data_IF_621497483050
#
_entry.id   IF_621497483050
#
_cell.length_a   1.000
_cell.length_b   1.000
_cell.length_c   1.000
_cell.angle_alpha   90.00
_cell.angle_beta   90.00
_cell.angle_gamma   90.00
#
_symmetry.space_group_name_H-M   'P 1'
#
loop_
_entity.id
_entity.type
_entity.pdbx_description
1 polymer ?
#
# COMPACT_ATOMS: atom_id res chain seq x y z
N UNK A 1 -11.82 28.43 -7.08
CA UNK A 1 -10.62 28.43 -6.34
C UNK A 1 -10.30 29.75 -6.46
N UNK A 2 -9.95 30.58 -5.17
CA UNK A 2 -8.43 31.64 -4.94
C UNK A 2 -7.66 30.91 -5.11
N UNK A 3 -6.59 31.06 -5.88
CA UNK A 3 -5.28 30.92 -6.34
C UNK A 3 -4.29 31.07 -5.68
N UNK A 4 -4.75 31.04 -4.04
CA UNK A 4 -3.92 31.97 -2.72
C UNK A 4 -2.83 30.85 -2.59
N UNK A 5 -1.63 31.72 -2.37
CA UNK A 5 -0.44 30.65 -1.76
C UNK A 5 -0.48 30.63 -0.32
N UNK A 6 -0.62 29.50 0.49
CA UNK A 6 -0.97 29.91 1.87
C UNK A 6 -0.16 28.84 2.36
N UNK A 7 0.69 28.74 3.81
CA UNK A 7 1.18 27.96 4.33
C UNK A 7 0.21 26.55 4.94
N UNK A 8 1.41 25.36 4.67
CA UNK A 8 0.33 24.29 4.95
C UNK A 8 1.38 23.63 6.45
N UNK A 9 1.28 22.78 7.15
CA UNK A 9 1.73 22.22 8.49
C UNK A 9 1.66 20.52 8.82
N UNK A 10 2.40 20.22 7.99
CA UNK A 10 3.41 18.41 8.91
C UNK A 10 3.24 18.71 10.05
N UNK A 11 3.45 17.29 10.91
CA UNK A 11 3.38 16.99 11.84
C UNK A 11 4.24 16.05 11.97
N UNK A 12 5.86 15.96 12.06
CA UNK A 12 6.53 14.30 12.54
C UNK A 12 7.18 14.40 13.47
N UNK A 13 6.35 13.17 14.10
CA UNK A 13 6.93 12.33 15.11
C UNK A 13 8.00 11.11 15.38
N UNK A 14 8.90 11.47 15.77
CA UNK A 14 10.01 10.13 15.49
C UNK A 14 10.28 9.91 17.43
N UNK A 15 10.12 8.33 16.54
CA UNK A 15 10.93 7.31 17.81
C UNK A 15 12.14 6.83 17.68
N UNK A 16 12.77 7.09 17.70
CA UNK A 16 14.37 6.73 17.95
C UNK A 16 14.74 4.93 17.99
N UNK A 17 14.98 4.21 16.79
CA UNK A 17 15.35 2.72 16.89
C UNK A 17 16.24 2.87 18.10
N UNK A 18 16.97 1.52 18.55
CA UNK A 18 18.02 0.95 19.58
C UNK A 18 19.35 0.18 18.25
N UNK A 19 18.87 -0.16 17.63
CA UNK A 19 19.50 -1.18 16.60
C UNK A 19 20.09 -0.43 15.40
N UNK A 20 18.92 0.02 14.32
CA UNK A 20 18.88 0.73 13.37
C UNK A 20 17.96 2.03 13.07
N UNK A 21 18.49 2.77 13.78
CA UNK A 21 17.64 4.17 13.64
C UNK A 21 17.50 4.73 12.91
N UNK A 22 18.76 4.44 11.53
CA UNK A 22 18.27 4.71 10.11
C UNK A 22 17.08 3.76 9.72
N UNK A 23 16.62 2.70 9.97
CA UNK A 23 15.49 2.31 9.42
C UNK A 23 14.56 3.23 9.82
N UNK A 24 13.35 3.56 9.11
CA UNK A 24 12.26 4.28 9.40
C UNK A 24 11.09 3.17 9.07
N UNK A 25 10.39 2.55 9.91
CA UNK A 25 8.86 2.92 9.73
C UNK A 25 8.24 3.69 9.98
N UNK A 26 7.15 4.38 8.79
CA UNK A 26 6.74 5.64 8.55
C UNK A 26 4.79 5.14 8.87
N UNK A 27 3.84 5.51 10.13
CA UNK A 27 2.66 5.80 9.80
C UNK A 27 2.09 6.89 9.46
N UNK A 28 1.26 7.10 8.42
CA UNK A 28 0.72 8.29 7.86
C UNK A 28 -0.92 8.61 7.63
N UNK A 29 -1.28 9.54 8.01
CA UNK A 29 -2.88 9.95 7.93
C UNK A 29 -2.81 11.28 7.78
N UNK A 30 -3.58 12.01 6.83
CA UNK A 30 -3.46 13.32 6.60
C UNK A 30 -4.94 14.25 8.17
N UNK A 31 -4.52 15.51 7.83
CA UNK A 31 -5.61 15.89 9.06
C UNK A 31 -6.56 17.11 8.25
N UNK A 32 -5.69 17.80 7.31
CA UNK A 32 -7.00 18.87 7.17
C UNK A 32 -8.71 18.02 6.38
N UNK A 33 -10.07 18.55 6.54
CA UNK A 33 -10.78 18.26 5.91
C UNK A 33 -11.42 19.12 5.36
N UNK A 34 -12.38 19.14 4.43
CA UNK A 34 -13.14 20.28 3.60
C UNK A 34 -13.95 20.70 4.90
N UNK A 35 -14.65 19.76 5.71
CA UNK A 35 -15.69 20.43 6.93
C UNK A 35 -14.81 20.10 7.96
N UNK A 36 -15.71 19.30 8.34
CA UNK A 36 -15.46 18.97 10.16
C UNK A 36 -14.57 17.31 10.27
N UNK A 37 -14.99 16.76 9.28
CA UNK A 37 -14.10 15.65 8.07
C UNK A 37 -14.18 14.13 9.57
N UNK A 38 -15.20 13.83 10.22
CA UNK A 38 -15.00 12.98 11.40
C UNK A 38 -15.18 11.80 10.96
N UNK A 39 -15.63 11.60 9.23
CA UNK A 39 -14.38 10.09 8.80
C UNK A 39 -13.63 10.31 8.10
N UNK A 40 -13.46 11.23 7.10
CA UNK A 40 -12.29 11.92 6.34
C UNK A 40 -11.56 13.28 6.98
N UNK A 41 -10.29 13.34 7.51
CA UNK A 41 -9.64 12.23 7.66
C UNK A 41 -9.52 11.98 9.11
N UNK A 42 -10.55 12.38 10.23
CA UNK A 42 -10.34 12.48 11.60
C UNK A 42 -10.49 11.31 12.58
N UNK A 43 -11.22 10.26 11.57
CA UNK A 43 -11.24 9.17 12.00
C UNK A 43 -9.97 7.87 12.20
N UNK A 44 -9.02 8.42 10.99
CA UNK A 44 -7.36 7.99 11.21
C UNK A 44 -6.98 8.55 11.95
N UNK A 45 -7.20 10.19 11.83
CA UNK A 45 -6.14 11.00 12.70
C UNK A 45 -6.50 10.67 14.22
N UNK A 46 -7.52 10.05 14.82
CA UNK A 46 -7.95 9.81 16.38
C UNK A 46 -7.50 8.30 16.33
N UNK A 47 -7.00 7.28 15.45
CA UNK A 47 -6.27 5.86 15.45
C UNK A 47 -4.88 6.03 15.78
N UNK A 48 -4.54 7.17 14.67
CA UNK A 48 -3.32 7.65 14.98
C UNK A 48 -2.41 7.77 16.36
N UNK A 49 -2.88 9.24 16.94
CA UNK A 49 -2.81 9.52 18.41
C UNK A 49 -3.13 8.56 18.96
N UNK A 50 -4.20 7.45 18.95
CA UNK A 50 -4.13 6.73 19.87
C UNK A 50 -2.71 5.28 20.17
N UNK A 51 -2.88 4.80 18.63
CA UNK A 51 -0.83 4.32 19.07
C UNK A 51 -0.32 5.13 19.02
N UNK A 52 0.33 6.31 18.76
CA UNK A 52 1.04 7.48 19.56
C UNK A 52 1.05 7.10 21.20
N UNK A 53 -0.19 7.34 21.28
CA UNK A 53 -0.40 7.48 23.11
C UNK A 53 -0.03 5.72 23.59
N UNK A 54 -0.27 4.77 22.76
CA UNK A 54 0.47 3.68 23.59
C UNK A 54 1.69 3.10 23.30
N UNK A 55 2.23 3.77 22.43
CA UNK A 55 3.63 3.96 22.16
C UNK A 55 4.94 4.29 22.89
N UNK A 56 3.97 5.59 23.19
CA UNK A 56 4.55 6.70 24.70
C UNK A 56 4.19 5.92 25.74
N UNK A 57 3.34 5.03 26.52
CA UNK A 57 3.17 4.25 27.72
C UNK A 57 4.39 3.34 26.87
N UNK A 58 4.67 2.89 26.20
CA UNK A 58 5.43 1.71 26.34
C UNK A 58 6.94 1.84 26.46
N UNK A 59 7.55 3.38 25.97
CA UNK A 59 8.67 3.74 26.27
C UNK A 59 8.79 4.25 27.29
N UNK A 60 7.62 4.33 28.14
CA UNK A 60 7.75 4.82 29.78
C UNK A 60 8.36 3.51 30.45
N UNK A 61 8.00 2.34 30.10
CA UNK A 61 8.36 1.01 30.36
C UNK A 61 9.88 0.50 30.01
N UNK A 62 10.70 1.69 29.41
CA UNK A 62 11.95 1.46 28.57
C UNK A 62 12.03 0.25 27.73
N UNK A 63 10.90 0.20 27.02
CA UNK A 63 10.51 -0.57 25.89
C UNK A 63 11.35 0.56 24.53
N UNK A 64 12.17 0.35 23.82
CA UNK A 64 12.52 0.68 22.39
C UNK A 64 12.45 -0.28 20.56
N UNK A 65 12.07 0.19 19.73
CA UNK A 65 12.15 -0.78 18.90
C UNK A 65 13.35 -0.72 18.43
N UNK A 66 13.28 -2.13 17.40
CA UNK A 66 14.81 -1.90 16.65
C UNK A 66 15.28 -0.86 15.96
N UNK A 67 14.16 -0.61 14.82
CA UNK A 67 14.20 0.25 13.40
C UNK A 67 13.05 1.39 14.08
N UNK A 68 13.44 3.06 13.79
CA UNK A 68 13.04 4.10 14.02
C UNK A 68 11.44 4.23 13.73
N UNK A 69 10.58 4.25 14.29
CA UNK A 69 8.94 4.90 13.96
C UNK A 69 8.38 5.74 13.71
N UNK A 70 8.13 6.85 12.78
CA UNK A 70 7.90 8.09 12.55
C UNK A 70 6.39 7.92 12.39
N UNK A 71 5.74 8.79 12.74
CA UNK A 71 4.46 9.52 12.78
C UNK A 71 4.46 10.83 11.76
N UNK A 72 3.73 10.13 10.83
CA UNK A 72 3.25 11.53 9.97
C UNK A 72 2.07 12.01 10.14
N UNK A 73 1.53 12.98 10.35
CA UNK A 73 0.47 13.59 9.82
C UNK A 73 0.23 15.00 9.09
N UNK A 74 0.09 14.73 8.03
CA UNK A 74 -0.22 15.31 6.92
C UNK A 74 -1.14 16.70 6.72
N UNK A 75 -0.89 17.62 5.98
CA UNK A 75 -1.86 18.52 5.71
C UNK A 75 -1.83 18.77 4.18
N UNK A 76 -2.67 19.83 3.80
CA UNK A 76 -3.30 19.59 2.79
C UNK A 76 -3.35 18.38 1.21
N UNK A 77 -3.74 17.49 2.20
CA UNK A 77 -4.42 16.21 1.47
C UNK A 77 -5.64 16.58 0.54
N UNK A 78 -6.35 16.67 1.19
CA UNK A 78 -7.77 17.10 0.36
C UNK A 78 -7.66 18.12 -0.68
N UNK A 79 -6.42 18.80 -0.90
CA UNK A 79 -6.35 19.94 -2.18
C UNK A 79 -5.28 19.13 -3.30
N UNK A 80 -4.81 18.26 -2.55
CA UNK A 80 -3.93 17.22 -4.04
C UNK A 80 -2.51 16.48 -3.25
N UNK A 81 -2.61 15.78 -2.01
CA UNK A 81 -1.96 15.15 -1.05
C UNK A 81 -0.58 16.09 -0.88
N UNK A 82 -0.83 17.30 -0.40
CA UNK A 82 0.47 18.75 -0.75
C UNK A 82 1.59 18.04 -0.10
N UNK A 83 1.01 18.25 1.67
CA UNK A 83 1.87 17.37 2.68
C UNK A 83 3.01 16.58 2.43
N UNK A 84 2.28 15.50 2.37
CA UNK A 84 2.78 14.62 2.08
C UNK A 84 3.90 13.93 1.12
N UNK A 85 3.42 14.73 -0.28
CA UNK A 85 4.31 15.03 -1.51
C UNK A 85 5.60 15.82 -1.53
N UNK A 86 5.20 16.96 -0.47
CA UNK A 86 6.63 17.86 -0.30
C UNK A 86 7.56 17.50 1.14
N UNK A 87 6.93 16.81 1.59
CA UNK A 87 7.59 16.42 2.77
C UNK A 87 8.63 15.16 1.92
N UNK A 88 7.94 13.59 1.25
CA UNK A 88 8.69 13.08 0.27
C UNK A 88 9.81 13.86 -0.40
N UNK A 89 9.61 14.69 -1.16
CA UNK A 89 9.91 15.45 -2.08
C UNK A 89 11.67 15.59 -1.40
N UNK A 90 10.83 16.61 -0.22
CA UNK A 90 12.32 17.41 0.88
C UNK A 90 13.31 16.28 1.02
N UNK A 91 12.73 15.10 1.56
CA UNK A 91 13.26 14.29 2.22
C UNK A 91 13.67 13.09 1.30
N UNK A 92 13.34 12.82 -0.23
CA UNK A 92 13.45 11.76 -1.24
C UNK A 92 15.37 11.20 -0.74
N UNK A 93 16.30 11.64 -0.32
CA UNK A 93 17.16 10.97 -0.97
C UNK A 93 17.20 10.00 0.69
N UNK A 94 16.64 10.46 1.36
CA UNK A 94 16.93 9.52 2.90
C UNK A 94 15.70 8.70 3.16
N UNK A 95 14.58 8.87 2.16
CA UNK A 95 13.32 8.01 2.16
C UNK A 95 13.73 6.51 1.41
N UNK A 96 14.41 7.13 0.36
CA UNK A 96 15.16 6.17 -0.85
C UNK A 96 15.96 5.25 -0.06
N UNK A 97 16.95 5.86 0.63
CA UNK A 97 17.83 4.52 1.66
C UNK A 97 17.05 3.96 2.89
N UNK A 98 16.22 4.80 3.55
CA UNK A 98 16.05 4.48 5.08
C UNK A 98 14.68 3.83 5.44
N UNK A 99 13.70 4.29 4.22
CA UNK A 99 12.23 4.02 4.29
C UNK A 99 11.99 2.49 4.78
N UNK A 100 11.65 1.92 5.17
CA UNK A 100 11.19 0.69 5.37
C UNK A 100 9.70 0.35 4.57
N UNK A 101 9.01 0.86 5.57
CA UNK A 101 7.57 0.99 4.96
C UNK A 101 6.96 2.16 5.17
N UNK A 102 5.81 2.40 3.93
CA UNK A 102 4.69 3.30 4.90
C UNK A 102 2.86 2.93 4.99
N UNK A 103 2.88 2.81 6.37
CA UNK A 103 1.71 2.53 6.66
C UNK A 103 0.48 3.18 6.47
N UNK A 104 -0.68 3.75 5.95
CA UNK A 104 -1.30 4.97 5.92
C UNK A 104 -2.69 4.14 5.95
N UNK A 105 -3.14 4.81 6.75
CA UNK A 105 -4.86 4.99 7.35
C UNK A 105 -5.55 6.36 7.28
N UNK A 106 -6.11 6.24 6.05
CA UNK A 106 -6.73 7.72 5.94
C UNK A 106 -8.03 7.86 6.70
N UNK A 107 -8.98 6.83 6.58
CA UNK A 107 -10.09 7.15 7.06
C UNK A 107 -10.85 5.50 7.51
N UNK A 108 -11.92 5.18 7.94
CA UNK A 108 -12.29 4.32 8.86
C UNK A 108 -14.14 4.54 8.94
N UNK A 109 -14.56 3.96 8.74
CA UNK A 109 -16.16 3.90 8.65
C UNK A 109 -16.76 2.70 8.53
N UNK A 110 -17.44 2.55 9.09
CA UNK A 110 -18.33 0.72 9.28
C UNK A 110 -17.50 -0.52 9.39
N UNK A 111 -18.03 -1.86 9.19
CA UNK A 111 -17.76 -3.42 9.44
C UNK A 111 -16.41 -3.56 8.63
N UNK A 112 -17.27 -3.70 7.00
CA UNK A 112 -15.96 -3.86 6.37
C UNK A 112 -14.92 -3.79 6.11
N UNK A 113 -14.16 -4.50 6.07
CA UNK A 113 -12.25 -4.44 5.94
C UNK A 113 -11.86 -4.32 4.51
N UNK A 114 -10.64 -3.35 4.88
CA UNK A 114 -9.98 -3.06 3.66
C UNK A 114 -8.74 -2.84 2.97
N UNK A 115 -8.22 -3.22 2.42
CA UNK A 115 -6.53 -2.73 2.13
C UNK A 115 -6.53 -2.96 0.78
N UNK A 116 -5.14 -1.99 0.48
CA UNK A 116 -4.91 -1.96 -0.83
C UNK A 116 -3.28 -1.74 -0.76
N UNK A 117 -2.14 -2.70 -1.55
CA UNK A 117 -0.99 -2.90 -0.94
C UNK A 117 -0.33 -3.30 -2.18
N UNK A 118 1.41 -3.08 -1.64
CA UNK A 118 2.31 -3.91 -2.69
C UNK A 118 2.46 -4.97 -2.40
N UNK A 119 2.20 -5.78 -3.67
CA UNK A 119 2.20 -7.32 -3.28
C UNK A 119 3.34 -7.92 -2.37
N UNK A 120 4.57 -7.43 -2.50
CA UNK A 120 5.53 -7.47 -1.18
C UNK A 120 5.25 -7.46 0.22
N UNK A 121 4.25 -6.35 0.38
CA UNK A 121 3.92 -6.64 2.04
C UNK A 121 2.31 -7.34 2.17
N UNK A 122 1.67 -7.68 0.67
CA UNK A 122 0.64 -7.97 0.88
C UNK A 122 0.14 -9.32 2.28
N UNK A 123 1.23 -10.48 2.00
CA UNK A 123 0.89 -11.39 2.68
C UNK A 123 0.92 -11.15 4.49
N UNK A 124 2.01 -10.21 4.46
CA UNK A 124 2.24 -9.44 6.34
C UNK A 124 0.61 -8.98 6.43
N UNK A 125 0.37 -8.28 5.78
CA UNK A 125 -1.09 -7.57 5.69
C UNK A 125 -1.90 -8.80 6.46
N UNK A 126 -2.50 -9.78 5.34
CA UNK A 126 -2.90 -10.50 5.75
C UNK A 126 -2.66 -11.50 6.75
N UNK A 127 -1.67 -11.58 7.27
CA UNK A 127 -0.87 -12.92 8.19
C UNK A 127 -1.22 -11.75 9.68
N UNK A 128 -1.33 -10.52 9.62
CA UNK A 128 -1.21 -9.45 11.07
C UNK A 128 -2.93 -9.73 10.93
N UNK A 129 -3.45 -9.29 9.65
CA UNK A 129 -4.99 -9.60 10.38
C UNK A 129 -5.40 -10.85 10.81
N UNK A 130 -4.93 -12.46 10.71
CA UNK A 130 -5.25 -13.49 11.10
C UNK A 130 -5.08 -12.92 12.75
N UNK A 131 -4.27 -12.19 13.16
CA UNK A 131 -3.59 -12.49 14.64
C UNK A 131 -4.64 -11.55 15.50
N UNK A 132 -5.64 -10.86 14.72
CA UNK A 132 -6.47 -10.18 15.68
C UNK A 132 -8.02 -10.81 15.84
N UNK A 133 -8.93 -10.64 16.89
CA UNK A 133 -10.04 -11.25 16.87
C UNK A 133 -10.85 -10.24 15.73
N UNK A 134 -12.25 -10.63 14.94
CA UNK A 134 -12.99 -9.85 14.58
C UNK A 134 -13.31 -8.62 14.90
N UNK A 135 -13.42 -7.94 13.95
CA UNK A 135 -14.07 -6.29 14.23
C UNK A 135 -15.44 -6.61 15.18
N UNK A 136 -15.57 -6.53 16.38
CA UNK A 136 -17.11 -6.50 16.68
C UNK A 136 -18.13 -5.56 16.51
N UNK A 137 -18.10 -4.53 15.80
CA UNK A 137 -18.70 -3.42 15.10
C UNK A 137 -20.18 -3.73 15.18
N UNK A 138 -21.00 -5.06 15.30
CA UNK A 138 -22.43 -5.62 15.81
C UNK A 138 -23.09 -5.67 16.90
N UNK A 139 -21.56 -5.89 17.78
CA UNK A 139 -22.02 -6.42 19.22
C UNK A 139 -21.85 -8.13 18.66
N UNK A 140 -21.20 -8.59 19.68
CA UNK A 140 -20.79 -10.09 20.16
C UNK A 140 -21.81 -11.33 19.73
N UNK A 141 -22.86 -10.54 19.72
CA UNK A 141 -24.13 -11.34 18.75
C UNK A 141 -24.60 -11.06 17.13
N UNK A 142 -24.32 -10.73 16.43
CA UNK A 142 -24.51 -11.20 15.25
C UNK A 142 -23.94 -12.70 15.01
N UNK A 143 -24.93 -13.21 14.26
CA UNK A 143 -24.66 -14.42 14.05
C UNK A 143 -23.47 -14.38 12.69
N UNK A 144 -22.01 -14.93 12.88
CA UNK A 144 -21.06 -15.50 11.89
C UNK A 144 -19.83 -15.66 12.46
N UNK A 145 -19.58 -16.60 12.96
CA UNK A 145 -17.79 -17.18 13.33
C UNK A 145 -16.91 -16.98 12.65
N UNK A 146 -16.81 -15.78 12.39
CA UNK A 146 -15.08 -15.62 12.05
C UNK A 146 -14.39 -15.35 13.33
N UNK A 147 -13.23 -16.22 13.48
CA UNK A 147 -12.11 -16.51 14.47
C UNK A 147 -11.38 -15.18 14.76
N UNK A 148 -11.00 -15.03 13.43
CA UNK A 148 -10.15 -13.51 13.30
C UNK A 148 -10.64 -12.13 12.25
N UNK A 149 -9.67 -11.45 12.38
CA UNK A 149 -10.22 -10.05 11.13
C UNK A 149 -10.12 -10.50 9.76
N UNK A 150 -8.94 -11.34 9.87
CA UNK A 150 -8.66 -12.31 8.49
C UNK A 150 -10.16 -12.76 7.26
N UNK A 151 -10.67 -14.07 8.58
CA UNK A 151 -12.23 -14.91 8.63
C UNK A 151 -13.06 -13.97 8.02
N UNK A 152 -12.77 -13.03 9.00
CA UNK A 152 -14.23 -11.90 8.90
C UNK A 152 -14.26 -10.90 7.06
N UNK A 153 -12.78 -10.50 6.83
CA UNK A 153 -12.41 -9.91 5.63
C UNK A 153 -13.04 -11.12 4.22
N UNK A 154 -12.43 -11.85 4.74
CA UNK A 154 -12.56 -13.84 3.29
C UNK A 154 -14.20 -13.58 3.21
N UNK A 155 -14.98 -14.26 4.32
CA UNK A 155 -16.44 -13.63 4.54
C UNK A 155 -16.64 -12.67 3.32
N UNK A 156 -17.05 -11.40 4.26
CA UNK A 156 -16.83 -10.10 3.50
C UNK A 156 -16.99 -9.72 1.83
N UNK A 157 -15.76 -10.31 1.69
CA UNK A 157 -15.60 -10.47 0.16
C UNK A 157 -15.75 -11.27 -0.34
N UNK A 158 -16.44 -12.78 -0.11
CA UNK A 158 -17.13 -13.59 -0.43
C UNK A 158 -18.67 -13.03 -0.91
N UNK A 159 -19.13 -12.62 0.20
CA UNK A 159 -20.85 -11.80 0.41
C UNK A 159 -20.74 -11.29 -0.91
N UNK A 160 -19.62 -10.04 -0.63
CA UNK A 160 -19.55 -8.80 -1.84
C UNK A 160 -19.81 -9.26 -2.91
N UNK A 161 -18.80 -10.17 -3.23
CA UNK A 161 -19.08 -10.69 -5.13
C UNK A 161 -20.04 -11.48 -5.22
N UNK A 162 -20.82 -12.39 -4.58
CA UNK A 162 -21.94 -12.78 -4.55
C UNK A 162 -23.42 -12.34 -4.87
N UNK A 163 -23.40 -10.56 -4.35
CA UNK A 163 -24.37 -9.62 -4.24
C UNK A 163 -24.59 -9.16 -5.85
N UNK A 164 -25.67 -9.23 -6.17
CA UNK A 164 -25.94 -8.33 -7.05
C UNK A 164 -25.18 -7.23 -7.49
N UNK A 165 -24.67 -6.85 -8.61
CA UNK A 165 -23.59 -5.89 -8.96
C UNK A 165 -23.00 -5.75 -7.79
N UNK A 166 -22.12 -7.06 -7.16
CA UNK A 166 -21.31 -6.98 -6.55
C UNK A 166 -20.07 -6.46 -7.16
N UNK A 167 -18.84 -6.95 -6.33
CA UNK A 167 -17.20 -6.85 -7.10
C UNK A 167 -17.33 -7.81 -7.79
N UNK A 168 -16.07 -7.62 -8.86
CA UNK A 168 -16.06 -8.29 -9.68
C UNK A 168 -15.19 -9.81 -9.39
N UNK A 169 -15.47 -10.86 -10.34
CA UNK A 169 -14.41 -12.20 -9.53
C UNK A 169 -13.27 -12.74 -9.87
N UNK A 170 -12.31 -12.93 -9.20
CA UNK A 170 -11.19 -13.32 -9.28
C UNK A 170 -10.66 -13.39 -10.36
N UNK A 171 -10.08 -12.32 -10.82
CA UNK A 171 -9.48 -12.66 -12.04
C UNK A 171 -10.02 -12.14 -13.08
N UNK A 172 -11.15 -11.75 -13.62
CA UNK A 172 -12.17 -10.64 -13.99
C UNK A 172 -10.99 -9.27 -14.32
N UNK A 173 -11.50 -9.19 -15.89
CA UNK A 173 -10.46 -8.06 -16.11
C UNK A 173 -11.25 -6.52 -15.49
N UNK A 174 -12.43 -6.86 -14.74
CA UNK A 174 -12.78 -5.74 -13.98
C UNK A 174 -12.13 -5.70 -12.53
N UNK A 175 -11.44 -6.90 -12.00
CA UNK A 175 -10.59 -7.25 -10.79
C UNK A 175 -9.46 -6.69 -10.40
N UNK A 176 -10.06 -5.91 -9.78
CA UNK A 176 -8.28 -4.42 -8.85
C UNK A 176 -7.51 -5.20 -8.04
N UNK A 177 -8.12 -6.76 -7.28
CA UNK A 177 -7.56 -7.20 -6.55
C UNK A 177 -6.09 -8.30 -6.09
N UNK A 178 -5.32 -8.39 -5.73
CA UNK A 178 -4.03 -9.24 -6.13
C UNK A 178 -4.29 -10.00 -5.64
N UNK A 179 -3.84 -11.43 -6.43
CA UNK A 179 -3.72 -13.27 -6.93
C UNK A 179 -2.55 -13.14 -5.55
N UNK A 180 -2.62 -14.55 -5.12
CA UNK A 180 -3.91 -15.40 -5.29
C UNK A 180 -5.25 -15.15 -4.38
N UNK A 181 -5.25 -14.41 -3.22
CA UNK A 181 -6.34 -14.54 -2.03
C UNK A 181 -7.39 -13.50 -2.58
N UNK A 182 -6.99 -12.73 -3.81
CA UNK A 182 -7.78 -11.74 -4.33
C UNK A 182 -8.61 -10.73 -3.02
N UNK A 183 -8.11 -10.32 -1.92
CA UNK A 183 -8.25 -9.47 -1.18
C UNK A 183 -7.94 -8.32 -0.66
N UNK A 184 -7.20 -8.18 -1.35
CA UNK A 184 -6.14 -7.00 -1.25
C UNK A 184 -6.06 -6.44 -2.71
N UNK A 185 -6.88 -4.60 -2.59
CA UNK A 185 -6.53 -4.51 -3.98
C UNK A 185 -5.15 -3.79 -4.49
N UNK A 186 -4.61 -3.59 -5.75
CA UNK A 186 -3.74 -3.01 -6.22
C UNK A 186 -3.79 -0.90 -5.64
N UNK A 187 -2.60 -0.76 -5.36
CA UNK A 187 -2.00 0.31 -5.00
C UNK A 187 -2.33 1.47 -6.21
N UNK A 188 -3.37 2.70 -5.95
CA UNK A 188 -3.69 3.74 -7.34
C UNK A 188 -3.02 5.01 -6.61
N UNK A 189 -3.83 5.55 -6.20
CA UNK A 189 -3.80 6.76 -5.85
C UNK A 189 -4.80 7.24 -4.74
N UNK A 190 -4.93 8.83 -4.43
CA UNK A 190 -6.23 9.10 -3.75
C UNK A 190 -6.00 9.16 -2.66
N UNK A 191 -4.84 9.02 -1.76
CA UNK A 191 -4.07 9.33 -0.48
C UNK A 191 -2.60 9.35 -0.13
N UNK A 192 -1.96 9.75 1.40
CA UNK A 192 -0.93 9.84 1.11
C UNK A 192 -0.21 8.58 0.93
N UNK A 193 -0.13 7.76 0.67
CA UNK A 193 0.40 6.77 -0.14
C UNK A 193 1.24 6.95 -1.16
N UNK A 194 0.92 7.62 -2.15
CA UNK A 194 1.55 8.12 -3.30
C UNK A 194 2.33 8.50 -3.19
N UNK A 195 3.00 9.72 -2.55
CA UNK A 195 4.41 9.73 -2.74
C UNK A 195 5.72 8.82 -2.56
N UNK A 196 5.00 8.45 -1.45
CA UNK A 196 5.91 7.29 -1.19
C UNK A 196 5.91 6.09 -1.79
N UNK A 197 4.86 5.15 -2.50
CA UNK A 197 4.92 4.03 -3.45
C UNK A 197 5.05 4.61 -4.71
N UNK A 198 4.70 5.16 -4.99
CA UNK A 198 4.60 5.75 -6.95
C UNK A 198 6.07 6.45 -7.13
N UNK A 199 6.46 7.46 -6.54
CA UNK A 199 7.27 8.18 -6.38
C UNK A 199 8.88 7.37 -5.91
N UNK A 200 8.78 7.22 -5.16
CA UNK A 200 10.21 6.57 -3.99
C UNK A 200 9.75 5.11 -3.97
N UNK A 201 8.94 4.43 -4.82
CA UNK A 201 9.43 2.89 -4.46
C UNK A 201 9.50 2.54 -2.84
N UNK A 202 8.45 3.21 -2.10
CA UNK A 202 8.54 2.80 -0.81
C UNK A 202 7.33 1.39 -0.58
N UNK A 203 7.82 0.37 -0.26
CA UNK A 203 6.52 -0.55 0.24
C UNK A 203 5.81 -0.42 0.90
N UNK A 204 4.53 0.45 0.65
CA UNK A 204 3.33 0.60 0.99
C UNK A 204 1.83 -0.28 1.22
N UNK A 205 1.31 0.03 2.32
CA UNK A 205 -0.24 -0.37 2.69
C UNK A 205 -1.32 0.85 2.89
N UNK A 206 -2.10 0.89 2.67
CA UNK A 206 -3.26 1.80 3.03
C UNK A 206 -4.73 0.76 3.58
N UNK A 207 -4.79 0.55 4.62
CA UNK A 207 -6.17 0.22 5.30
C UNK A 207 -6.74 0.82 5.69
N UNK A 208 -7.93 0.28 5.26
CA UNK A 208 -9.52 0.88 5.87
C UNK A 208 -10.61 0.14 6.22
N UNK A 209 -11.64 0.66 6.82
CA UNK A 209 -13.25 0.18 6.82
C UNK A 209 -13.61 1.18 6.01
N UNK A 210 -15.05 0.32 5.64
CA UNK A 210 -16.09 0.40 4.42
C UNK A 210 -16.97 0.60 5.61
N UNK A 211 -18.41 1.51 4.91
CA UNK A 211 -19.68 1.14 4.92
C UNK A 211 -19.83 0.43 4.15
N UNK A 212 -19.60 0.49 2.97
CA UNK A 212 -19.63 -0.09 1.38
C UNK A 212 -18.49 -0.33 0.94
N UNK A 213 -17.81 -0.78 0.01
CA UNK A 213 -16.52 -0.83 -0.66
C UNK A 213 -16.57 0.08 -2.09
N UNK A 214 -17.87 1.57 -1.53
CA UNK A 214 -17.23 2.36 -2.49
C UNK A 214 -17.71 3.59 -1.69
N UNK A 215 -17.32 5.17 -2.10
CA UNK A 215 -17.51 5.82 -0.92
C UNK A 215 -18.56 6.14 -0.12
N UNK A 216 -18.68 6.26 1.69
CA UNK A 216 -20.17 6.53 2.13
C UNK A 216 -20.72 8.01 1.76
N UNK A 217 -21.93 8.00 2.11
CA UNK A 217 -23.13 8.93 1.21
C UNK A 217 -22.68 10.06 1.89
N UNK A 218 -22.18 10.63 3.04
CA UNK A 218 -21.39 11.81 3.43
C UNK A 218 -20.28 12.44 3.21
N UNK A 219 -19.35 11.44 2.51
CA UNK A 219 -17.78 12.06 1.60
C UNK A 219 -18.11 13.71 1.40
N UNK A 220 -17.12 14.18 1.87
CA UNK A 220 -16.42 15.89 1.34
C UNK A 220 -17.72 16.50 1.69
N UNK A 221 -19.10 16.39 2.48
CA UNK A 221 -20.27 16.91 2.95
C UNK A 221 -20.23 17.37 4.26
N UNK A 222 -20.86 18.60 4.68
CA UNK A 222 -20.87 18.80 5.80
C UNK A 222 -21.75 18.42 6.74
N UNK A 223 -22.40 16.83 6.40
CA UNK A 223 -22.88 15.93 6.89
C UNK A 223 -21.66 15.18 7.62
N UNK A 224 -20.47 14.78 6.95
CA UNK A 224 -19.42 14.34 7.68
C UNK A 224 -19.31 14.78 9.02
N UNK A 225 -20.01 14.28 9.75
CA UNK A 225 -19.72 14.89 11.20
C UNK A 225 -19.73 13.57 12.90
N UNK A 226 -19.22 14.40 13.72
CA UNK A 226 -19.38 13.39 14.77
C UNK A 226 -20.86 12.86 15.12
N UNK A 227 -21.67 13.09 15.14
CA UNK A 227 -22.98 12.71 15.02
C UNK A 227 -23.21 11.56 14.16
N UNK A 228 -22.31 12.04 12.48
CA UNK A 228 -22.67 10.68 11.44
C UNK A 228 -21.59 9.58 12.36
N UNK A 229 -20.31 9.77 12.76
CA UNK A 229 -19.85 8.73 13.31
C UNK A 229 -20.19 8.06 14.37
N UNK A 230 -21.16 8.74 15.54
CA UNK A 230 -21.59 8.24 16.57
C UNK A 230 -22.93 7.28 16.33
N UNK A 231 -23.66 7.48 15.37
CA UNK A 231 -25.36 6.87 15.05
C UNK A 231 -24.82 6.00 13.81
N UNK A 232 -24.02 5.96 12.99
CA UNK A 232 -24.07 5.13 11.43
C UNK A 232 -22.44 4.87 11.78
N UNK A 233 -21.87 5.56 11.69
CA UNK A 233 -20.16 5.36 11.23
C UNK A 233 -19.36 4.21 11.56
N UNK A 234 -19.42 4.50 13.26
CA UNK A 234 -18.77 3.23 14.21
C UNK A 234 -19.27 3.79 15.81
N UNK A 235 -20.81 3.17 15.84
CA UNK A 235 -21.64 3.40 16.89
C UNK A 235 -20.77 2.57 18.13
N UNK A 236 -20.11 3.13 18.82
CA UNK A 236 -19.06 2.80 19.87
C UNK A 236 -17.59 2.33 19.60
N UNK A 237 -17.04 2.90 18.28
CA UNK A 237 -15.64 3.41 18.14
C UNK A 237 -14.98 1.70 17.68
N UNK A 238 -15.98 0.74 17.72
CA UNK A 238 -15.11 -0.68 17.78
C UNK A 238 -14.44 -1.12 16.19
N UNK A 239 -14.31 -0.24 14.94
CA UNK A 239 -13.68 -0.27 14.39
C UNK A 239 -12.52 0.54 14.24
N UNK A 240 -12.52 1.60 14.81
CA UNK A 240 -11.81 2.55 15.59
C UNK A 240 -10.68 1.63 16.39
N UNK A 241 -10.79 1.21 17.53
CA UNK A 241 -9.99 0.31 18.45
C UNK A 241 -10.03 -0.77 17.52
N UNK A 242 -10.62 -1.47 16.63
CA UNK A 242 -9.82 -2.73 16.01
C UNK A 242 -8.77 -2.03 14.41
N UNK A 243 -8.60 -1.70 13.98
CA UNK A 243 -7.75 -0.33 13.43
C UNK A 243 -6.70 -0.27 14.02
N UNK A 244 -7.13 0.76 15.25
CA UNK A 244 -5.52 0.80 15.98
C UNK A 244 -4.43 0.03 16.30
N UNK A 245 -5.28 -1.54 16.47
CA UNK A 245 -4.90 -2.99 17.18
C UNK A 245 -4.07 -3.20 16.05
N UNK A 246 -4.45 -3.53 14.47
CA UNK A 246 -4.25 -3.69 13.42
C UNK A 246 -2.67 -3.19 12.70
N UNK A 247 -3.52 -1.62 12.48
CA UNK A 247 -2.23 -0.66 12.35
C UNK A 247 -0.72 -0.45 13.24
N UNK A 248 -1.34 -0.41 14.54
CA UNK A 248 0.03 -0.59 15.59
C UNK A 248 0.39 -1.90 15.47
N UNK A 249 0.11 -3.05 15.38
CA UNK A 249 0.67 -4.44 15.37
C UNK A 249 1.76 -4.58 13.62
N UNK A 250 0.80 -3.99 12.85
CA UNK A 250 1.83 -4.14 11.56
C UNK A 250 3.32 -3.25 11.89
N UNK A 251 3.16 -1.95 12.41
CA UNK A 251 4.22 -0.74 12.81
C UNK A 251 5.07 -1.85 14.19
N UNK A 252 4.85 -1.91 14.86
CA UNK A 252 5.39 -2.72 15.50
C UNK A 252 6.32 -3.94 15.21
N UNK A 253 5.57 -5.06 14.48
CA UNK A 253 6.28 -6.19 13.80
C UNK A 253 7.53 -5.43 13.15
N UNK A 254 7.07 -4.69 11.79
CA UNK A 254 8.32 -3.86 10.80
C UNK A 254 9.00 -3.81 11.42
N UNK A 255 8.77 -2.58 12.45
CA UNK A 255 10.13 -2.04 13.66
C UNK A 255 10.78 -2.83 14.51
N UNK A 256 10.38 -4.25 14.72
CA UNK A 256 10.94 -5.17 15.55
C UNK A 256 11.22 -6.55 15.11
N UNK A 257 10.73 -6.82 14.24
CA UNK A 257 10.87 -8.29 13.75
C UNK A 257 12.46 -8.40 12.74
N UNK A 258 13.34 -8.94 13.43
CA UNK A 258 14.69 -9.42 13.20
C UNK A 258 15.27 -9.38 11.57
N UNK A 259 13.94 -9.94 11.01
CA UNK A 259 14.05 -10.04 9.74
C UNK A 259 12.85 -9.51 9.21
N UNK A 260 12.70 -8.68 8.32
CA UNK A 260 11.49 -7.42 7.69
C UNK A 260 10.52 -8.71 6.93
N UNK A 261 9.64 -8.75 7.38
CA UNK A 261 8.18 -9.81 6.72
C UNK A 261 8.02 -9.26 5.52
N UNK A 262 8.64 -8.63 4.46
CA UNK A 262 8.57 -8.61 2.62
C UNK A 262 8.40 -10.22 1.97
N UNK A 263 7.43 -10.19 0.80
CA UNK A 263 7.50 -11.54 0.73
C UNK A 263 7.00 -11.16 -0.95
N UNK A 264 8.21 -11.45 -1.62
CA UNK A 264 8.31 -11.42 -3.13
C UNK A 264 7.48 -12.20 -3.84
N UNK A 265 7.12 -13.68 -3.54
CA UNK A 265 7.18 -14.87 -4.35
C UNK A 265 5.49 -14.62 -5.12
N UNK A 266 4.51 -13.58 -4.89
CA UNK A 266 3.29 -13.43 -5.56
C UNK A 266 3.51 -12.63 -6.98
N UNK A 267 4.39 -11.81 -6.63
CA UNK A 267 5.18 -10.80 -7.87
C UNK A 267 4.64 -11.25 -9.36
N UNK A 268 5.25 -12.43 -9.45
CA UNK A 268 5.28 -12.96 -10.87
C UNK A 268 3.92 -13.26 -11.36
N UNK A 269 3.21 -13.96 -10.67
CA UNK A 269 1.71 -14.20 -10.66
C UNK A 269 0.74 -13.18 -10.94
N UNK A 270 1.09 -11.75 -10.06
CA UNK A 270 0.67 -11.11 -9.98
C UNK A 270 0.58 -9.91 -11.46
N UNK A 271 1.75 -9.97 -11.65
CA UNK A 271 2.39 -9.06 -12.95
C UNK A 271 1.99 -9.81 -14.43
N UNK A 272 1.77 -11.15 -14.13
CA UNK A 272 1.27 -11.94 -15.42
C UNK A 272 -0.22 -11.94 -15.61
N UNK A 273 -0.95 -11.88 -14.04
CA UNK A 273 -2.53 -11.50 -14.61
C UNK A 273 -2.62 -10.35 -15.23
N UNK A 274 -1.62 -9.40 -14.31
CA UNK A 274 -1.62 -7.68 -15.17
C UNK A 274 -1.17 -7.72 -16.28
N UNK A 275 -0.54 -8.76 -17.25
CA UNK A 275 -0.33 -8.44 -18.69
C UNK A 275 -0.77 -9.10 -19.53
N UNK A 276 -1.74 -10.03 -18.96
CA UNK A 276 -2.80 -10.94 -19.80
C UNK A 276 -3.78 -9.62 -20.47
N UNK A 277 -4.20 -9.42 -18.96
CA UNK A 277 -5.19 -7.87 -18.91
C UNK A 277 -4.77 -7.15 -20.03
N UNK A 278 -3.18 -6.56 -20.04
CA UNK A 278 -3.23 -5.47 -20.64
C UNK A 278 -3.02 -5.71 -22.24
N UNK A 279 -2.79 -7.29 -22.26
CA UNK A 279 -2.82 -7.58 -23.69
C UNK A 279 -4.15 -7.93 -24.46
N UNK A 280 -5.08 -8.07 -23.75
CA UNK A 280 -6.34 -8.04 -23.83
C UNK A 280 -6.52 -6.42 -24.57
N UNK A 281 -6.45 -5.16 -23.82
CA UNK A 281 -6.68 -4.33 -24.04
C UNK A 281 -5.85 -3.86 -25.12
N UNK A 282 -4.73 -3.40 -25.62
CA UNK A 282 -3.96 -3.65 -26.96
C UNK A 282 -4.87 -4.11 -27.70
N UNK A 283 -5.39 -5.55 -28.07
CA UNK A 283 -5.59 -5.94 -29.29
C UNK A 283 -7.36 -5.36 -29.49
N UNK A 284 -7.70 -4.88 -28.10
CA UNK A 284 -8.94 -4.18 -28.12
C UNK A 284 -8.78 -2.81 -29.26
N UNK A 285 -7.66 -2.11 -28.61
CA UNK A 285 -7.40 -0.89 -29.11
C UNK A 285 -6.53 -1.10 -30.95
N UNK A 286 -6.59 -2.08 -30.95
CA UNK A 286 -5.99 -2.64 -32.59
C UNK A 286 -4.45 -1.83 -32.47
N UNK A 287 -3.55 -2.46 -31.49
CA UNK A 287 -2.34 -1.73 -31.02
C UNK A 287 -1.28 -3.55 -31.15
N UNK A 288 -0.51 -3.43 -32.13
CA UNK A 288 0.66 -5.09 -32.20
C UNK A 288 1.26 -4.15 -31.39
N UNK A 289 2.43 -5.04 -30.40
CA UNK A 289 3.38 -4.77 -29.62
C UNK A 289 3.54 -6.23 -29.72
N UNK A 290 5.04 -6.87 -29.08
CA UNK A 290 5.71 -7.81 -28.68
C UNK A 290 6.11 -7.68 -26.60
N UNK A 291 4.88 -8.56 -26.71
CA UNK A 291 4.94 -8.89 -24.86
C UNK A 291 5.84 -10.38 -24.75
N UNK A 292 6.45 -10.69 -25.58
CA UNK A 292 7.08 -11.81 -25.29
C UNK A 292 8.54 -11.90 -23.79
N UNK A 293 8.99 -10.82 -24.56
CA UNK A 293 10.74 -10.83 -23.62
C UNK A 293 9.88 -10.10 -22.50
N UNK A 294 8.99 -9.37 -21.88
CA UNK A 294 8.26 -8.82 -21.17
C UNK A 294 8.34 -10.28 -20.06
N UNK A 295 7.54 -11.28 -20.64
CA UNK A 295 6.65 -12.32 -20.48
C UNK A 295 7.99 -13.15 -19.66
N UNK A 296 8.79 -13.75 -20.25
CA UNK A 296 10.33 -14.03 -20.12
C UNK A 296 11.14 -13.16 -18.73
N UNK A 297 10.96 -12.14 -18.94
CA UNK A 297 11.45 -11.06 -17.86
C UNK A 297 10.63 -11.43 -15.88
N UNK A 298 9.29 -11.46 -16.60
CA UNK A 298 8.78 -11.40 -15.46
C UNK A 298 8.50 -12.91 -15.17
N UNK A 299 9.18 -13.78 -15.73
CA UNK A 299 8.96 -15.42 -15.12
C UNK A 299 10.59 -15.57 -14.89
N UNK A 300 11.59 -14.78 -14.93
CA UNK A 300 12.83 -15.01 -14.23
C UNK A 300 12.89 -13.71 -13.26
N UNK A 301 12.13 -13.23 -13.00
CA UNK A 301 11.97 -12.25 -11.86
C UNK A 301 11.43 -13.44 -10.82
N UNK A 302 10.12 -14.12 -11.82
CA UNK A 302 9.38 -14.77 -10.13
C UNK A 302 10.55 -16.14 -9.50
N UNK A 303 11.47 -16.84 -10.18
CA UNK A 303 12.02 -17.75 -9.81
C UNK A 303 13.30 -16.96 -9.14
N UNK A 304 13.64 -15.96 -9.25
CA UNK A 304 14.70 -15.07 -8.26
C UNK A 304 13.76 -14.68 -7.49
N UNK A 305 12.80 -14.01 -6.96
CA UNK A 305 11.87 -13.82 -6.24
C UNK A 305 11.88 -15.21 -4.80
N UNK A 306 11.61 -16.46 -5.74
CA UNK A 306 11.53 -17.56 -4.84
C UNK A 306 12.98 -18.18 -4.23
N UNK A 307 13.47 -17.84 -5.10
CA UNK A 307 14.72 -18.28 -4.29
C UNK A 307 15.36 -17.33 -3.11
N UNK A 308 15.22 -16.00 -3.24
CA UNK A 308 15.31 -15.33 -2.35
C UNK A 308 14.23 -15.29 -1.22
N UNK A 309 12.92 -15.73 -1.33
CA UNK A 309 12.10 -16.36 -0.28
C UNK A 309 12.91 -17.39 0.73
N UNK A 310 12.94 -18.54 -0.37
CA UNK A 310 13.79 -19.36 0.58
C UNK A 310 14.87 -19.40 1.21
N UNK A 311 15.95 -18.01 0.85
CA UNK A 311 16.82 -18.07 1.99
C UNK A 311 16.43 -17.41 3.10
N UNK A 312 15.32 -16.40 2.96
CA UNK A 312 14.77 -15.59 3.99
C UNK A 312 14.17 -16.77 5.39
N UNK A 313 13.86 -17.76 5.00
CA UNK A 313 13.65 -19.03 5.75
C UNK A 313 14.98 -19.72 6.58
N UNK A 314 15.76 -20.04 6.10
CA UNK A 314 17.07 -20.28 6.61
C UNK A 314 17.66 -19.09 7.45
N UNK A 315 17.28 -17.55 7.37
CA UNK A 315 18.08 -16.12 8.03
C UNK A 315 17.03 -16.54 9.51
N UNK A 316 16.10 -17.27 9.47
CA UNK A 316 15.15 -17.11 10.75
C UNK A 316 16.32 -17.32 12.02
N UNK A 317 17.25 -18.19 11.58
CA UNK A 317 17.70 -19.01 12.89
C UNK A 317 19.17 -18.72 12.73
N UNK A 318 19.63 -17.49 11.62
CA UNK A 318 20.44 -17.04 11.48
C UNK A 318 21.33 -15.96 12.78
N UNK A 319 22.08 -15.57 13.31
CA UNK A 319 22.72 -15.03 14.82
C UNK A 319 23.46 -13.76 14.44
N UNK A 320 23.92 -14.04 12.95
CA UNK A 320 24.88 -12.70 12.17
C UNK A 320 24.24 -11.29 12.10
N UNK A 321 24.47 -10.64 12.84
CA UNK A 321 23.51 -9.54 12.54
C UNK A 321 23.86 -8.55 11.40
N UNK A 322 25.33 -9.13 11.06
CA UNK A 322 26.04 -8.25 9.24
C UNK A 322 25.09 -8.95 8.16
N UNK A 323 24.66 -10.27 8.15
CA UNK A 323 23.98 -10.98 7.11
C UNK A 323 22.34 -10.86 7.33
N UNK A 324 21.82 -10.68 8.58
CA UNK A 324 20.50 -9.87 8.50
C UNK A 324 20.61 -8.70 8.43
N UNK A 325 21.36 -7.54 8.57
CA UNK A 325 21.27 -6.00 8.21
C UNK A 325 21.10 -6.14 6.62
N UNK A 326 22.77 -6.62 5.49
CA UNK A 326 22.33 -7.13 4.31
C UNK A 326 21.17 -7.36 3.97
N UNK A 327 20.90 -8.41 4.28
CA UNK A 327 19.09 -9.07 3.69
C UNK A 327 18.23 -7.65 3.58
N UNK A 328 18.13 -7.14 4.78
CA UNK A 328 16.67 -6.37 5.13
C UNK A 328 17.10 -5.39 4.36
N UNK A 329 18.14 -4.99 4.02
CA UNK A 329 18.68 -3.34 3.46
C UNK A 329 18.28 -4.19 1.72
N UNK A 330 18.49 -5.06 1.15
CA UNK A 330 18.54 -6.10 0.20
C UNK A 330 16.77 -5.74 0.08
N UNK A 331 15.84 -6.47 0.93
CA UNK A 331 14.66 -6.12 0.86
C UNK A 331 13.61 -5.45 0.55
N UNK A 332 14.21 -4.23 1.35
CA UNK A 332 13.66 -3.06 1.26
C UNK A 332 13.83 -2.08 -0.08
N UNK A 333 15.01 -2.27 -0.77
CA UNK A 333 15.52 -1.63 -1.91
C UNK A 333 14.83 -2.78 -3.05
N UNK A 334 14.10 -3.61 -3.58
CA UNK A 334 13.83 -4.57 -4.19
C UNK A 334 12.30 -3.85 -4.95
N UNK A 335 11.64 -3.05 -4.12
CA UNK A 335 10.76 -2.50 -4.55
C UNK A 335 11.44 -1.52 -5.79
N UNK A 336 12.38 -0.38 -4.75
CA UNK A 336 12.79 0.47 -5.77
C UNK A 336 13.36 0.41 -7.20
N UNK A 337 13.99 -1.24 -7.01
CA UNK A 337 14.21 -1.54 -9.02
C UNK A 337 12.88 -1.53 -9.84
N UNK A 338 11.93 -1.33 -9.38
CA UNK A 338 10.55 -1.66 -10.13
C UNK A 338 10.24 0.20 -10.52
N UNK A 339 11.30 0.95 -10.20
CA UNK A 339 11.11 2.20 -10.75
C UNK A 339 11.85 3.00 -12.17
N UNK A 340 11.40 3.37 -12.91
CA UNK A 340 11.52 4.51 -14.16
C UNK A 340 12.69 5.76 -13.66
N UNK A 341 13.39 6.05 -14.16
CA UNK A 341 14.17 7.29 -13.98
C UNK A 341 14.04 8.36 -14.24
N UNK A 342 12.65 8.23 -15.99
CA UNK A 342 12.13 9.18 -16.53
C UNK A 342 10.88 9.36 -15.94
N UNK A 343 10.43 8.47 -15.12
CA UNK A 343 8.82 8.16 -14.98
C UNK A 343 7.92 7.42 -15.80
N UNK A 344 6.86 7.47 -16.08
CA UNK A 344 5.60 7.15 -16.93
C UNK A 344 5.38 7.85 -17.61
N UNK A 345 5.17 7.11 -19.01
CA UNK A 345 4.48 8.11 -20.26
C UNK A 345 3.39 9.23 -19.79
N UNK A 346 3.63 10.78 -20.78
CA UNK A 346 2.39 11.59 -20.44
C UNK A 346 3.10 11.34 -19.13
N UNK A 347 3.31 11.20 -17.64
CA UNK A 347 2.85 11.71 -16.26
C UNK A 347 4.53 11.02 -15.37
N UNK A 348 5.26 12.11 -15.57
CA UNK A 348 6.86 11.66 -15.38
C UNK A 348 6.85 12.04 -13.85
N UNK A 349 5.93 12.12 -13.08
CA UNK A 349 6.18 12.33 -11.70
C UNK A 349 6.14 10.80 -11.01
N UNK A 350 5.10 10.31 -11.35
CA UNK A 350 5.01 8.53 -11.04
C UNK A 350 6.32 7.91 -11.51
N UNK A 351 6.41 7.34 -10.89
CA UNK A 351 7.81 6.03 -11.33
C UNK A 351 7.43 4.94 -11.26
N UNK A 352 6.86 4.34 -10.81
CA UNK A 352 6.80 2.77 -10.73
C UNK A 352 5.83 2.11 -11.72
N UNK A 353 6.81 1.03 -12.31
CA UNK A 353 6.20 1.30 -13.71
C UNK A 353 5.16 -0.52 -13.77
N UNK A 354 5.46 -1.09 -12.72
CA UNK A 354 4.23 -2.16 -12.73
C UNK A 354 3.32 -2.38 -12.13
N UNK A 355 2.86 -1.11 -11.36
CA UNK A 355 1.64 -0.94 -10.46
C UNK A 355 1.36 0.24 -10.03
N UNK A 356 -0.21 1.38 -10.23
CA UNK A 356 -0.04 2.27 -9.66
C UNK A 356 -1.10 2.81 -10.62
N UNK A 357 -1.72 3.96 -10.45
CA UNK A 357 -3.18 4.97 -11.19
C UNK A 357 -2.71 4.52 -12.56
N UNK A 358 -4.22 4.44 -13.00
CA UNK A 358 -4.55 4.58 -14.44
C UNK A 358 -4.81 5.89 -14.49
N UNK A 359 -4.74 6.17 -15.73
CA UNK A 359 -5.10 8.03 -16.26
C UNK A 359 -6.74 8.08 -16.23
N UNK A 360 -7.53 7.03 -16.72
CA UNK A 360 -8.87 7.53 -16.67
C UNK A 360 -9.41 6.31 -15.39
N UNK A 361 -8.38 5.87 -14.56
CA UNK A 361 -9.22 4.91 -13.46
C UNK A 361 -9.58 5.97 -12.14
N UNK A 362 -8.90 7.00 -11.72
CA UNK A 362 -9.24 7.34 -11.18
C UNK A 362 -8.61 7.01 -9.28
N UNK A 363 -8.74 7.02 -8.36
CA UNK A 363 -7.92 6.16 -7.56
C UNK A 363 -7.66 4.89 -7.56
N UNK A 364 -8.16 4.12 -8.37
CA UNK A 364 -7.82 2.66 -8.52
C UNK A 364 -6.69 2.35 -8.93
N UNK A 365 -5.80 0.89 -8.38
CA UNK A 365 -4.42 0.73 -9.06
C UNK A 365 -4.93 -0.10 -10.35
N UNK A 366 -3.62 -0.33 -11.39
CA UNK A 366 -3.65 -1.24 -11.93
C UNK A 366 -2.16 -1.58 -12.19
N UNK A 367 -2.30 -2.88 -13.06
CA UNK A 367 -0.83 -2.97 -13.62
C UNK A 367 -0.46 -2.10 -14.93
N UNK A 368 0.73 -2.11 -15.11
CA UNK A 368 1.18 -1.11 -16.12
C UNK A 368 1.02 -0.17 -16.55
N UNK A 369 0.65 0.78 -15.66
CA UNK A 369 0.24 1.67 -15.77
C UNK A 369 0.56 2.38 -16.68
N UNK A 370 2.22 3.25 -16.98
CA UNK A 370 2.38 3.84 -18.23
C UNK A 370 2.45 3.10 -19.86
N UNK A 371 2.28 1.41 -20.12
CA UNK A 371 1.86 1.23 -21.43
C UNK A 371 0.27 1.66 -21.52
N UNK A 372 -0.82 1.08 -20.54
CA UNK A 372 -1.85 1.72 -20.22
C UNK A 372 -2.11 3.08 -20.59
N UNK A 373 -1.17 4.00 -20.43
CA UNK A 373 -1.38 5.38 -20.53
C UNK A 373 -0.74 6.03 -22.22
N UNK A 374 -0.16 5.31 -22.56
CA UNK A 374 0.27 5.37 -24.22
C UNK A 374 -1.44 5.31 -25.14
N UNK A 375 -2.15 4.13 -24.26
CA UNK A 375 -3.66 3.55 -25.07
C UNK A 375 -4.28 4.68 -25.14
N UNK A 376 -3.87 6.03 -23.40
CA UNK A 376 -4.91 6.36 -23.29
C UNK A 376 -5.14 8.03 -23.87
N UNK A 377 -3.65 8.22 -24.62
CA UNK A 377 -3.15 9.43 -25.14
C UNK A 377 -2.75 9.16 -26.47
N UNK A 378 -3.93 7.91 -27.21
CA UNK A 378 -3.81 6.91 -28.86
C UNK A 378 -1.92 7.01 -29.08
N UNK A 379 -0.59 7.11 -28.25
CA UNK A 379 0.17 6.55 -28.67
C UNK A 379 0.32 5.50 -29.90
N UNK A 380 0.72 5.47 -30.76
CA UNK A 380 1.16 4.41 -31.68
C UNK A 380 1.99 3.42 -31.31
N UNK A 381 1.99 2.39 -32.11
CA UNK A 381 2.37 1.04 -31.74
C UNK A 381 3.99 1.07 -31.33
N UNK A 382 4.72 2.00 -32.17
CA UNK A 382 6.22 2.02 -31.81
C UNK A 382 6.62 2.55 -30.83
N UNK A 383 6.02 3.84 -30.28
CA UNK A 383 5.76 4.18 -28.88
C UNK A 383 5.54 3.46 -27.86
N UNK A 384 4.81 2.74 -27.56
CA UNK A 384 4.54 1.54 -27.07
C UNK A 384 5.20 0.37 -26.72
N UNK A 385 5.74 0.01 -28.12
CA UNK A 385 6.88 -0.86 -27.83
C UNK A 385 7.93 -0.47 -27.07
N UNK A 386 8.34 0.69 -27.26
CA UNK A 386 9.73 1.48 -26.93
C UNK A 386 9.29 1.19 -25.21
N UNK A 387 7.94 1.74 -24.60
CA UNK A 387 7.74 1.55 -23.44
C UNK A 387 7.96 0.12 -22.61
N UNK A 388 7.13 -0.81 -23.70
CA UNK A 388 7.37 -2.32 -23.40
C UNK A 388 8.74 -2.74 -22.81
N UNK A 389 9.17 -2.33 -24.15
CA UNK A 389 11.21 -2.72 -23.96
C UNK A 389 11.43 -1.98 -22.58
N UNK A 390 11.28 -1.03 -21.98
CA UNK A 390 11.99 0.13 -20.80
C UNK A 390 11.58 -1.01 -19.60
N UNK A 391 10.27 -0.96 -19.55
CA UNK A 391 9.55 -2.07 -18.69
C UNK A 391 10.62 -3.73 -18.63
N UNK A 392 10.54 -3.91 -19.44
CA UNK A 392 11.03 -5.20 -19.63
C UNK A 392 12.77 -5.19 -19.29
N UNK A 393 13.16 -4.46 -19.11
CA UNK A 393 15.07 -3.93 -18.81
C UNK A 393 14.58 -3.79 -17.46
N UNK A 394 13.87 -3.07 -17.24
CA UNK A 394 13.49 -2.58 -15.24
C UNK A 394 12.82 -3.74 -14.63
N UNK A 395 12.30 -4.79 -14.79
CA UNK A 395 11.74 -5.92 -14.55
C UNK A 395 13.33 -6.88 -14.68
N UNK A 396 13.95 -7.12 -15.76
CA UNK A 396 15.38 -7.94 -15.67
C UNK A 396 16.31 -7.86 -14.69
N UNK A 397 15.94 -5.99 -14.90
CA UNK A 397 17.68 -5.72 -13.94
C UNK A 397 16.92 -5.74 -12.34
N UNK A 398 15.63 -5.81 -11.85
CA UNK A 398 14.93 -6.22 -10.26
C UNK A 398 15.30 -7.71 -10.07
N UNK A 399 15.24 -8.50 -11.50
CA UNK A 399 15.44 -10.24 -11.29
C UNK A 399 16.90 -10.42 -10.74
N UNK A 400 17.41 -9.57 -11.47
CA UNK A 400 18.99 -9.48 -11.51
C UNK A 400 19.37 -9.39 -10.11
N UNK A 401 18.62 -8.63 -9.65
CA UNK A 401 18.92 -7.71 -7.98
C UNK A 401 18.58 -8.78 -6.99
N UNK A 402 18.05 -9.54 -7.14
CA UNK A 402 17.73 -10.74 -6.02
C UNK A 402 18.67 -11.38 -5.89
N UNK A 403 19.08 -11.95 -7.07
CA UNK A 403 20.70 -13.03 -7.05
C UNK A 403 21.98 -12.25 -7.09
N UNK A 404 21.81 -11.04 -6.83
CA UNK A 404 22.85 -10.47 -6.89
C UNK A 404 23.94 -10.61 -5.37
N UNK A 405 25.19 -10.69 -5.35
CA UNK A 405 26.20 -11.11 -4.10
C UNK A 405 25.95 -8.94 -3.78
N UNK A 406 25.32 -8.38 -2.59
CA UNK A 406 25.09 -7.02 -2.26
C UNK A 406 26.67 -6.74 -2.19
N UNK A 407 27.02 -5.65 -3.11
CA UNK A 407 28.45 -5.10 -2.58
C UNK A 407 28.97 -4.82 -1.15
#
# INVERSE_FOLDING_TARGET
MDNHVGAIWDVIGTIEGSEQPDKRVVLGNHRDAWVCGAVDPSSGSATLMEIARGLGELLQTGWKPRRSIVLGSWDGEEYALLGSTEWVEDNAKLLTEEAVAYLNVDLLVGPLVSASAAPSIAKFVQDSASLLPANPFHGNGSSDIASSLLDQWATQMTEARAARGGLPAPGDAADRTLAPEHLINFMGSGSDFTPFYQHLGVISVNLAFGLTYASYGTYHSTMDSLHYMETQGDPHYASHASMAKWWGLLAMRLANDAVIPFDFSSYALVMHDGLQQLQQRLADADRSVELAQLYAAIDKFGVNADAFQAAALELQTATDPSVLSSWNDKAIQLERQLLSSDGLPHRPWYKHVIFGPGFYEGYAGAAFPGITDCLAFYDDSATIQAHVDEVTRIVNSAAEYFVSTSL
#
